data_IF_233393313144
#
_entry.id   IF_233393313144
#
_cell.length_a   1.000
_cell.length_b   1.000
_cell.length_c   1.000
_cell.angle_alpha   90.00
_cell.angle_beta   90.00
_cell.angle_gamma   90.00
#
_symmetry.space_group_name_H-M   'P 1'
#
loop_
_entity.id
_entity.type
_entity.pdbx_description
1 polymer ?
#
# COMPACT_ATOMS: atom_id res chain seq x y z
N UNK A 1 5.72 -12.35 16.09
CA UNK A 1 5.88 -12.99 14.62
C UNK A 1 4.69 -12.52 13.11
N UNK A 2 3.51 -11.54 13.48
CA UNK A 2 3.08 -11.40 12.53
C UNK A 2 2.93 -9.78 11.47
N UNK A 3 4.32 -9.06 12.13
CA UNK A 3 4.48 -7.56 11.50
C UNK A 3 5.15 -7.75 10.08
N UNK A 4 6.18 -8.94 9.87
CA UNK A 4 6.73 -8.89 9.31
C UNK A 4 6.50 -9.56 7.84
N UNK A 5 5.21 -10.04 7.36
CA UNK A 5 4.67 -10.24 6.28
C UNK A 5 3.86 -9.02 5.47
N UNK A 6 3.62 -8.28 6.48
CA UNK A 6 2.92 -6.99 6.08
C UNK A 6 3.82 -5.98 5.59
N UNK A 7 5.04 -5.86 6.15
CA UNK A 7 6.05 -5.01 5.89
C UNK A 7 6.93 -4.89 4.77
N UNK A 8 6.88 -6.83 4.56
CA UNK A 8 7.45 -7.22 2.94
C UNK A 8 6.29 -7.18 1.85
N UNK A 9 5.17 -7.33 2.18
CA UNK A 9 4.09 -7.17 1.48
C UNK A 9 4.19 -5.59 0.82
N UNK A 10 4.25 -4.69 1.61
CA UNK A 10 3.84 -3.26 0.97
C UNK A 10 5.45 -2.76 0.37
N UNK A 11 6.25 -3.20 1.13
CA UNK A 11 7.81 -2.94 0.58
C UNK A 11 7.90 -3.98 -0.92
N UNK A 12 7.31 -4.74 -1.52
CA UNK A 12 7.46 -5.41 -2.32
C UNK A 12 6.54 -4.43 -3.56
N UNK A 13 4.88 -4.64 -3.30
CA UNK A 13 4.12 -3.47 -3.88
C UNK A 13 4.69 -2.24 -4.62
N UNK A 14 5.47 -1.62 -3.36
CA UNK A 14 6.30 -0.31 -4.07
C UNK A 14 7.57 -0.38 -4.95
N UNK A 15 8.35 -1.25 -5.20
CA UNK A 15 9.21 -1.77 -5.04
C UNK A 15 8.70 -2.50 -7.39
N UNK A 16 7.36 -2.99 -7.05
CA UNK A 16 7.52 -3.51 -8.31
C UNK A 16 6.63 -1.78 -9.07
N UNK A 17 5.78 -1.06 -8.06
CA UNK A 17 5.63 -0.15 -9.01
C UNK A 17 6.77 1.18 -9.21
N UNK A 18 7.44 0.58 -8.89
CA UNK A 18 8.77 1.59 -9.20
C UNK A 18 9.78 0.88 -10.28
N UNK A 19 9.30 0.17 -10.46
CA UNK A 19 10.35 -0.91 -12.11
C UNK A 19 8.92 -0.23 -12.85
N UNK A 20 7.84 -0.48 -12.62
CA UNK A 20 6.49 -0.16 -14.04
C UNK A 20 6.93 1.56 -14.06
N UNK A 21 7.70 2.18 -13.64
CA UNK A 21 7.45 3.80 -13.65
C UNK A 21 6.42 4.85 -13.48
N UNK A 22 5.75 3.52 -12.71
CA UNK A 22 4.64 4.80 -12.03
C UNK A 22 4.97 5.69 -10.74
N UNK A 23 5.52 6.64 -11.22
CA UNK A 23 5.47 7.71 -10.29
C UNK A 23 4.71 8.26 -9.03
N UNK A 24 3.69 8.74 -9.48
CA UNK A 24 2.18 9.07 -8.65
C UNK A 24 2.02 8.25 -7.95
N UNK A 25 1.37 6.37 -8.17
CA UNK A 25 1.29 5.39 -7.51
C UNK A 25 2.44 5.17 -6.43
N UNK A 26 3.46 5.74 -6.55
CA UNK A 26 4.53 5.15 -5.99
C UNK A 26 4.45 6.22 -4.64
N UNK A 27 4.39 7.65 -5.14
CA UNK A 27 4.28 8.43 -3.98
C UNK A 27 2.99 8.55 -3.35
N UNK A 28 2.38 7.91 -3.82
CA UNK A 28 0.99 7.70 -2.59
C UNK A 28 1.07 6.66 -1.61
N UNK A 29 2.19 5.48 -2.15
CA UNK A 29 2.18 4.30 -1.10
C UNK A 29 3.39 4.72 -0.61
N UNK A 30 4.54 5.69 -0.43
CA UNK A 30 5.42 6.51 0.48
C UNK A 30 4.88 6.33 1.50
N UNK A 31 3.93 7.52 1.80
CA UNK A 31 3.60 7.56 3.50
C UNK A 31 2.90 6.76 4.17
N UNK A 32 2.67 5.79 3.79
CA UNK A 32 2.03 4.68 4.41
C UNK A 32 3.00 3.37 4.53
N UNK A 33 3.87 3.27 3.84
CA UNK A 33 5.69 2.67 3.68
C UNK A 33 6.48 3.17 4.61
N UNK A 34 6.54 4.49 4.59
CA UNK A 34 7.10 5.31 5.91
C UNK A 34 7.09 5.21 7.22
N UNK A 35 5.61 5.26 7.25
CA UNK A 35 4.86 4.86 8.38
C UNK A 35 4.71 3.40 9.00
N UNK A 36 4.56 2.44 8.18
CA UNK A 36 4.73 0.68 8.91
C UNK A 36 6.38 0.75 9.19
N UNK A 37 7.60 1.42 8.52
CA UNK A 37 8.62 1.20 9.02
C UNK A 37 9.08 1.86 10.40
N UNK A 38 8.55 3.38 10.50
CA UNK A 38 8.37 4.03 11.82
C UNK A 38 8.04 3.30 12.60
N UNK A 39 6.53 2.70 12.77
CA UNK A 39 6.51 1.57 13.53
C UNK A 39 6.86 0.39 14.18
N UNK A 40 7.62 -0.24 12.76
CA UNK A 40 8.67 -1.29 13.41
C UNK A 40 9.71 -0.91 14.04
N UNK A 41 10.23 -0.17 13.73
CA UNK A 41 11.92 0.64 14.52
C UNK A 41 11.49 1.38 15.79
N UNK A 42 10.13 1.77 15.89
CA UNK A 42 9.88 2.21 17.17
C UNK A 42 9.60 0.86 18.20
N UNK A 43 9.28 -0.10 18.13
CA UNK A 43 9.37 -1.37 18.88
C UNK A 43 10.19 -1.80 19.97
N UNK A 44 10.64 -1.67 20.22
CA UNK A 44 12.19 -2.41 20.88
C UNK A 44 11.79 -4.04 20.69
N UNK A 45 12.93 -4.49 20.02
CA UNK A 45 12.79 -6.04 19.95
C UNK A 45 13.41 -6.95 20.90
N UNK A 46 13.02 -6.37 22.14
CA UNK A 46 13.63 -7.49 23.13
C UNK A 46 12.23 -7.73 24.29
N UNK A 47 11.31 -7.55 23.77
CA UNK A 47 9.83 -8.12 24.40
C UNK A 47 9.43 -8.93 23.43
N UNK A 48 9.17 -10.19 23.91
CA UNK A 48 8.88 -12.03 23.62
C UNK A 48 7.25 -11.33 22.83
N UNK A 49 6.95 -10.80 21.59
CA UNK A 49 5.87 -10.64 21.74
C UNK A 49 5.11 -9.31 21.75
N UNK A 50 4.72 -8.44 20.83
CA UNK A 50 4.09 -8.04 19.96
C UNK A 50 2.02 -8.33 20.87
N UNK A 51 2.00 -9.75 20.59
CA UNK A 51 1.01 -10.85 21.07
C UNK A 51 1.42 -11.24 22.06
N UNK A 52 2.01 -11.14 22.75
CA UNK A 52 2.34 -11.25 24.39
C UNK A 52 0.69 -11.08 24.93
N UNK A 53 0.01 -12.11 25.57
CA UNK A 53 -1.21 -11.73 26.03
C UNK A 53 -1.22 -11.25 27.44
N UNK A 54 -0.23 -11.03 27.90
CA UNK A 54 -0.22 -10.45 29.02
C UNK A 54 0.11 -8.93 28.99
N UNK A 55 -0.07 -8.05 28.10
CA UNK A 55 0.87 -6.99 27.42
C UNK A 55 -0.30 -5.72 26.81
N UNK A 56 -1.19 -7.09 26.06
CA UNK A 56 -1.98 -6.22 25.07
C UNK A 56 -3.70 -6.19 25.89
N UNK A 57 -3.53 -6.65 26.79
CA UNK A 57 -4.95 -5.54 27.94
C UNK A 57 -4.60 -4.60 28.11
N UNK A 58 -3.78 -3.26 28.24
CA UNK A 58 -3.76 -2.35 28.18
C UNK A 58 -4.75 -1.87 27.18
N UNK A 59 -5.91 -1.31 27.51
CA UNK A 59 -7.06 -1.07 27.01
C UNK A 59 -6.51 0.40 26.47
N UNK A 60 -5.40 0.98 25.87
CA UNK A 60 -4.62 2.21 25.34
C UNK A 60 -3.97 2.10 24.40
N UNK A 61 -3.56 0.80 24.32
CA UNK A 61 -2.84 0.42 23.32
C UNK A 61 -3.29 -0.47 21.91
N UNK A 62 -4.52 -1.13 22.72
CA UNK A 62 -5.96 -1.16 21.90
C UNK A 62 -6.60 -0.35 21.06
N UNK A 63 -7.00 1.04 21.80
CA UNK A 63 -7.64 1.88 20.57
C UNK A 63 -6.48 2.49 19.27
N UNK A 64 -5.44 2.36 19.89
CA UNK A 64 -4.43 2.61 19.02
C UNK A 64 -4.29 1.57 17.76
N UNK A 65 -4.23 0.48 18.20
CA UNK A 65 -3.97 -0.18 17.17
C UNK A 65 -5.08 -0.73 15.77
N UNK A 66 -6.51 -0.28 16.73
CA UNK A 66 -7.41 0.05 16.17
C UNK A 66 -7.92 0.79 14.72
N UNK A 67 -7.18 2.13 15.45
CA UNK A 67 -7.47 3.28 14.80
C UNK A 67 -6.66 2.79 13.53
N UNK A 68 -4.93 2.67 14.13
CA UNK A 68 -4.26 2.33 12.67
C UNK A 68 -4.69 1.18 11.86
N UNK A 69 -5.59 -0.14 12.43
CA UNK A 69 -6.02 -0.34 11.67
C UNK A 69 -6.95 -0.28 10.66
N UNK A 70 -8.21 0.57 11.09
CA UNK A 70 -9.03 1.47 10.23
C UNK A 70 -8.32 2.55 9.44
N UNK A 71 -7.33 3.02 9.48
CA UNK A 71 -6.64 3.87 8.52
C UNK A 71 -6.28 3.03 7.04
N UNK A 72 -5.19 1.96 7.70
CA UNK A 72 -4.54 1.07 6.70
C UNK A 72 -5.96 0.41 5.80
N UNK A 73 -7.26 0.28 6.15
CA UNK A 73 -8.28 -0.73 5.83
C UNK A 73 -8.91 0.63 4.81
N UNK A 74 -9.04 1.47 5.41
CA UNK A 74 -9.45 2.55 4.27
C UNK A 74 -8.66 3.17 3.17
N UNK A 75 -7.06 3.19 3.34
CA UNK A 75 -5.93 3.73 2.57
C UNK A 75 -6.06 2.24 1.15
N UNK A 76 -6.17 1.09 1.76
CA UNK A 76 -6.55 -0.44 0.92
C UNK A 76 -7.60 -0.34 -0.43
N UNK A 77 -8.47 0.42 0.46
CA UNK A 77 -10.03 0.52 -0.41
C UNK A 77 -9.55 1.91 -1.31
N UNK A 78 -8.82 3.18 -1.31
CA UNK A 78 -8.74 3.92 -2.14
C UNK A 78 -7.55 3.27 -3.44
N UNK A 79 -6.26 2.84 -2.65
CA UNK A 79 -5.57 2.02 -3.44
C UNK A 79 -6.57 1.24 -4.42
N UNK A 80 -6.94 0.17 -4.13
CA UNK A 80 -7.78 -0.82 -5.01
C UNK A 80 -8.46 0.11 -6.35
N UNK A 81 -9.24 1.14 -5.85
CA UNK A 81 -9.73 1.74 -7.53
C UNK A 81 -8.95 2.24 -8.08
N UNK A 82 -7.48 2.91 -7.62
CA UNK A 82 -6.89 3.63 -8.40
C UNK A 82 -5.81 2.65 -9.13
N UNK A 83 -5.71 1.06 -8.62
CA UNK A 83 -5.51 0.32 -9.71
C UNK A 83 -5.93 -0.15 -10.36
N UNK A 84 -7.52 -0.19 -9.91
CA UNK A 84 -8.22 -0.99 -11.10
C UNK A 84 -8.65 0.05 -12.12
N UNK A 85 -8.17 1.17 -11.77
CA UNK A 85 -8.72 2.55 -13.13
C UNK A 85 -7.02 2.51 -13.94
N UNK A 86 -6.42 2.29 -13.38
CA UNK A 86 -4.70 2.09 -13.96
C UNK A 86 -4.97 0.60 -15.05
N UNK A 87 -5.19 -0.42 -14.24
CA UNK A 87 -5.74 -1.92 -15.15
C UNK A 87 -6.36 -1.31 -16.44
N UNK A 88 -7.48 -0.97 -16.13
CA UNK A 88 -8.45 -0.94 -17.07
C UNK A 88 -7.43 -0.06 -18.24
N UNK A 89 -7.55 0.97 -17.97
CA UNK A 89 -6.57 1.98 -19.15
C UNK A 89 -5.35 1.48 -19.36
N UNK A 90 -4.74 0.59 -19.09
CA UNK A 90 -3.57 -0.34 -19.59
C UNK A 90 -3.84 -1.47 -20.82
N UNK A 91 -4.99 -1.95 -20.18
CA UNK A 91 -6.15 -2.88 -21.11
C UNK A 91 -6.48 -2.37 -22.42
N UNK A 92 -7.68 -1.17 -22.28
CA UNK A 92 -7.63 -0.07 -23.50
C UNK A 92 -6.68 0.40 -24.14
N UNK A 93 -5.42 0.54 -23.68
CA UNK A 93 -4.45 1.09 -24.30
C UNK A 93 -3.45 0.47 -25.47
N UNK A 94 -4.35 -1.11 -24.61
CA UNK A 94 -3.62 -2.27 -25.66
C UNK A 94 -4.49 -2.87 -27.03
N UNK A 95 -5.89 -1.94 -26.82
CA UNK A 95 -6.52 -1.82 -28.34
C UNK A 95 -5.99 -1.05 -29.38
N UNK A 96 -5.98 -1.88 -30.78
CA UNK A 96 -5.24 -0.63 -31.84
C UNK A 96 -6.35 -0.43 -32.86
N UNK A 97 -7.61 0.20 -31.99
CA UNK A 97 -8.54 0.19 -32.49
C UNK A 97 -8.98 1.69 -32.88
N UNK A 98 -8.34 2.51 -32.19
CA UNK A 98 -7.96 4.05 -32.84
C UNK A 98 -6.56 4.75 -33.10
N UNK A 99 -6.49 3.88 -34.72
CA UNK A 99 -5.47 3.93 -35.42
C UNK A 99 -6.19 5.00 -36.75
N UNK A 100 -7.27 5.87 -36.29
CA UNK A 100 -8.18 6.74 -37.96
C UNK A 100 -8.60 7.85 -37.55
N UNK A 101 -8.05 8.11 -36.53
CA UNK A 101 -8.44 9.66 -36.27
C UNK A 101 -7.51 10.68 -36.73
N UNK A 102 -6.12 10.19 -37.11
CA UNK A 102 -4.93 10.98 -36.92
C UNK A 102 -4.64 11.17 -38.44
N UNK A 103 -5.23 10.76 -39.48
CA UNK A 103 -5.28 10.55 -40.82
C UNK A 103 -6.08 11.57 -41.70
N UNK A 104 -6.95 12.52 -40.64
CA UNK A 104 -7.78 13.42 -41.16
C UNK A 104 -7.45 14.75 -41.38
N UNK A 105 -6.16 15.51 -41.11
CA UNK A 105 -5.79 16.80 -40.87
C UNK A 105 -4.76 17.01 -42.04
N UNK A 106 -4.77 15.89 -42.80
CA UNK A 106 -3.94 16.77 -44.14
C UNK A 106 -4.21 16.94 -45.08
#
# INVERSE_FOLDING_TARGET
MGVLPKLIGQTFVVFLLLIHGQFILTLVNVPMTVWLFYEYFSVPSGNLGVYDPTEIHNRSKLKRYTRDCMIHIGYCIVLFFIYLYCTIMALLKGDPINRNDDMIDL
#
